data_IF_163330575962
#
_entry.id   IF_163330575962
#
_cell.length_a   1.000
_cell.length_b   1.000
_cell.length_c   1.000
_cell.angle_alpha   90.00
_cell.angle_beta   90.00
_cell.angle_gamma   90.00
#
_symmetry.space_group_name_H-M   'P 1'
#
loop_
_entity.id
_entity.type
_entity.pdbx_description
1 polymer ?
#
# COMPACT_ATOMS: atom_id res chain seq x y z
N UNK A 1 -11.08 4.16 29.74
CA UNK A 1 -10.04 3.77 29.18
C UNK A 1 -8.90 4.57 29.24
N UNK A 2 -7.79 4.55 29.84
CA UNK A 2 -6.52 5.32 29.88
C UNK A 2 -6.53 5.30 28.18
N UNK A 3 -6.33 6.15 27.91
CA UNK A 3 -5.51 6.27 26.33
C UNK A 3 -4.17 5.95 26.39
N UNK A 4 -3.02 4.89 26.60
CA UNK A 4 -2.13 4.80 26.42
C UNK A 4 -1.63 5.24 25.12
N UNK A 5 -0.76 6.68 24.93
CA UNK A 5 -0.14 6.42 23.81
C UNK A 5 1.20 6.58 23.69
N UNK A 6 1.16 5.65 22.77
CA UNK A 6 2.88 4.80 22.52
C UNK A 6 3.87 6.12 22.46
N UNK A 7 5.38 5.85 22.55
CA UNK A 7 6.28 7.09 23.06
C UNK A 7 6.26 8.07 21.43
N UNK A 8 5.88 7.18 20.19
CA UNK A 8 6.11 7.83 19.17
C UNK A 8 4.59 8.25 18.27
N UNK A 9 3.85 8.07 19.09
CA UNK A 9 2.13 9.03 19.33
C UNK A 9 2.53 10.16 20.31
N UNK A 10 2.91 10.26 21.50
CA UNK A 10 3.70 11.56 22.21
C UNK A 10 4.22 12.20 21.34
N UNK A 11 5.58 11.77 20.94
CA UNK A 11 5.72 12.25 20.20
C UNK A 11 5.63 13.03 18.83
N UNK A 12 4.83 12.49 18.21
CA UNK A 12 3.99 13.20 16.80
C UNK A 12 3.24 14.02 17.61
N UNK A 13 2.25 14.01 18.88
CA UNK A 13 1.25 14.84 19.13
C UNK A 13 2.27 16.07 19.66
N UNK A 14 3.54 16.21 20.43
CA UNK A 14 4.39 16.97 20.86
C UNK A 14 4.94 17.79 20.12
N UNK A 15 5.42 17.66 18.70
CA UNK A 15 5.62 17.92 17.16
C UNK A 15 4.47 19.04 17.05
N UNK A 16 3.21 18.63 16.90
CA UNK A 16 2.10 19.33 16.29
C UNK A 16 1.68 20.44 17.48
N UNK A 17 2.28 20.28 18.20
CA UNK A 17 1.84 21.66 19.68
C UNK A 17 2.63 22.33 19.31
N UNK A 18 4.33 21.79 19.33
CA UNK A 18 5.57 22.75 18.97
C UNK A 18 5.24 23.86 17.91
N UNK A 19 4.88 22.69 16.49
CA UNK A 19 4.50 23.43 15.76
C UNK A 19 3.56 24.78 15.70
N UNK A 20 2.36 24.64 16.33
CA UNK A 20 1.73 25.49 16.46
C UNK A 20 1.82 26.69 17.59
N UNK A 21 2.54 26.08 18.70
CA UNK A 21 3.45 27.35 19.18
C UNK A 21 4.52 28.25 18.70
N UNK A 22 5.09 28.05 18.03
CA UNK A 22 6.29 28.46 16.88
C UNK A 22 5.48 29.11 15.92
N UNK A 23 4.69 28.82 15.34
CA UNK A 23 3.31 29.51 13.97
C UNK A 23 3.30 31.12 15.07
N UNK A 24 2.63 30.89 16.41
CA UNK A 24 2.67 32.15 16.99
C UNK A 24 3.36 32.88 17.35
N UNK A 25 4.43 32.59 17.82
CA UNK A 25 5.92 32.88 18.00
C UNK A 25 5.95 33.80 17.18
N UNK A 26 6.38 32.97 15.90
CA UNK A 26 6.59 33.67 14.53
C UNK A 26 6.14 34.73 14.11
N UNK A 27 4.37 35.26 14.69
CA UNK A 27 3.73 36.53 14.24
C UNK A 27 3.65 37.39 15.37
N UNK A 28 4.44 37.44 16.77
CA UNK A 28 4.71 38.13 17.38
C UNK A 28 3.60 38.12 18.49
N UNK A 29 2.57 37.14 18.40
CA UNK A 29 1.12 36.89 19.39
C UNK A 29 2.08 36.20 20.87
N UNK A 30 2.73 35.79 20.95
CA UNK A 30 3.30 35.10 22.16
C UNK A 30 5.20 35.40 21.91
N UNK A 31 4.87 36.00 23.01
CA UNK A 31 6.57 36.20 23.88
C UNK A 31 7.41 35.29 23.54
N UNK A 32 6.81 34.37 24.64
CA UNK A 32 7.76 33.06 24.91
C UNK A 32 6.69 31.61 24.30
N UNK A 33 7.64 30.54 24.12
CA UNK A 33 7.10 29.11 23.59
C UNK A 33 7.14 28.39 24.57
N UNK A 34 6.10 27.88 25.14
CA UNK A 34 6.16 26.93 26.26
C UNK A 34 6.69 25.64 26.46
N UNK A 35 6.48 25.69 25.01
CA UNK A 35 7.32 23.67 24.59
C UNK A 35 8.55 23.87 24.57
N UNK A 36 9.15 24.48 24.65
CA UNK A 36 11.09 24.59 24.28
C UNK A 36 11.36 24.08 25.91
N UNK A 37 10.63 24.05 27.13
CA UNK A 37 11.00 23.45 28.22
C UNK A 37 10.24 21.78 28.39
N UNK A 38 9.42 21.54 27.44
CA UNK A 38 9.05 19.88 27.97
C UNK A 38 10.32 19.07 26.84
N UNK A 39 10.36 18.08 27.58
CA UNK A 39 11.78 17.19 26.66
C UNK A 39 10.54 16.12 25.98
N UNK A 40 10.93 15.77 24.48
CA UNK A 40 10.60 15.05 23.87
C UNK A 40 11.03 13.54 24.73
N UNK A 41 9.83 12.42 24.63
CA UNK A 41 10.14 11.59 24.45
C UNK A 41 11.50 10.78 24.01
N UNK A 42 12.36 9.81 24.11
CA UNK A 42 13.41 8.96 23.90
C UNK A 42 12.26 7.96 22.85
N UNK A 43 12.75 7.83 21.58
CA UNK A 43 12.02 7.07 20.42
C UNK A 43 12.94 5.53 20.54
N UNK A 44 12.77 4.54 21.17
CA UNK A 44 13.47 3.14 20.89
C UNK A 44 13.49 2.74 19.99
N UNK A 45 14.53 2.14 18.63
CA UNK A 45 15.12 1.55 17.95
C UNK A 45 13.95 0.62 18.24
N UNK A 46 12.88 0.89 16.86
CA UNK A 46 11.90 -0.84 16.73
C UNK A 46 13.17 -1.56 15.40
N UNK A 47 13.67 -2.78 15.83
CA UNK A 47 13.64 -3.71 14.64
C UNK A 47 12.49 -3.89 13.68
N UNK A 48 13.45 -3.44 12.33
CA UNK A 48 12.95 -3.48 11.21
C UNK A 48 12.81 -5.23 10.51
N UNK A 49 11.56 -5.56 10.63
CA UNK A 49 11.12 -6.72 10.51
C UNK A 49 10.84 -6.91 8.59
N UNK A 50 12.11 -7.38 7.94
CA UNK A 50 12.04 -7.81 6.98
C UNK A 50 11.83 -9.43 6.61
N UNK A 51 11.00 -9.75 4.96
CA UNK A 51 11.17 -10.67 4.54
C UNK A 51 12.25 -11.31 4.66
N UNK A 52 12.98 -12.09 4.50
CA UNK A 52 13.78 -13.05 3.59
C UNK A 52 13.19 -13.36 2.61
N UNK A 53 14.06 -14.15 1.74
CA UNK A 53 13.97 -14.92 0.55
C UNK A 53 12.90 -16.33 0.89
N UNK A 54 12.98 -16.69 1.68
CA UNK A 54 12.42 -18.02 2.11
C UNK A 54 10.70 -17.63 2.17
N UNK A 55 10.70 -16.42 3.36
CA UNK A 55 9.05 -16.19 3.31
C UNK A 55 8.87 -15.16 2.53
N UNK A 56 9.35 -14.65 1.36
CA UNK A 56 8.73 -14.31 0.14
C UNK A 56 8.47 -15.08 -0.59
N UNK A 57 9.16 -16.25 -0.60
CA UNK A 57 8.51 -17.58 -1.61
C UNK A 57 7.03 -18.14 -0.89
N UNK A 58 7.48 -18.50 0.30
CA UNK A 58 6.05 -19.02 1.06
C UNK A 58 4.75 -17.84 0.87
N UNK A 59 5.22 -16.53 1.20
CA UNK A 59 4.14 -15.62 0.82
C UNK A 59 3.53 -15.84 -0.86
N UNK A 60 4.25 -15.74 -1.88
CA UNK A 60 3.77 -15.92 -3.29
C UNK A 60 3.10 -17.53 -3.07
N UNK A 61 3.70 -18.53 -2.64
CA UNK A 61 3.06 -20.20 -2.65
C UNK A 61 1.31 -19.86 -2.32
N UNK A 62 0.89 -19.49 -0.84
CA UNK A 62 0.21 -19.16 -0.15
C UNK A 62 -0.66 -18.27 -1.07
N UNK A 63 -0.09 -17.02 -1.34
CA UNK A 63 -1.11 -16.14 -2.41
C UNK A 63 -1.67 -17.21 -4.11
N UNK A 64 -0.98 -17.55 -4.43
CA UNK A 64 -0.95 -18.64 -5.80
C UNK A 64 -1.81 -20.22 -5.19
N UNK A 65 -1.52 -20.76 -4.06
CA UNK A 65 -2.01 -22.22 -3.90
C UNK A 65 -2.79 -22.01 -2.60
N UNK A 66 -2.90 -21.35 -1.85
CA UNK A 66 -3.63 -21.16 -0.41
C UNK A 66 -5.40 -21.38 -0.60
N UNK A 67 -5.80 -21.37 -1.94
CA UNK A 67 -7.12 -21.65 -2.25
C UNK A 67 -7.56 -23.04 -2.22
N UNK A 68 -6.67 -24.35 -2.31
CA UNK A 68 -6.67 -25.45 -2.71
C UNK A 68 -7.61 -26.28 -2.11
N UNK A 69 -7.71 -25.96 -0.16
CA UNK A 69 -8.10 -26.27 0.76
C UNK A 69 -9.50 -25.96 1.00
N UNK A 70 -10.04 -24.51 0.32
CA UNK A 70 -10.71 -24.13 0.38
C UNK A 70 -12.47 -24.64 -0.21
N UNK A 71 -13.02 -24.36 0.32
CA UNK A 71 -14.74 -25.13 -0.60
C UNK A 71 -15.78 -24.20 -0.68
N UNK A 72 -16.92 -24.24 -1.38
CA UNK A 72 -17.66 -23.44 -1.36
C UNK A 72 -17.39 -22.12 -1.70
N UNK A 73 -17.98 -20.61 -1.12
CA UNK A 73 -18.12 -19.42 -1.23
C UNK A 73 -16.51 -19.21 -1.52
N UNK A 74 -15.82 -19.86 -0.38
CA UNK A 74 -14.77 -19.07 -0.24
C UNK A 74 -13.80 -18.90 -1.40
N UNK A 75 -13.67 -20.25 -1.84
CA UNK A 75 -13.12 -21.07 -3.30
C UNK A 75 -13.35 -20.26 -4.31
N UNK A 76 -14.47 -19.76 -4.40
CA UNK A 76 -15.07 -18.83 -5.37
C UNK A 76 -14.58 -17.72 -5.23
N UNK A 77 -14.76 -17.04 -4.23
CA UNK A 77 -13.72 -15.74 -4.15
C UNK A 77 -12.17 -15.74 -4.42
N UNK A 78 -11.63 -16.57 -3.74
CA UNK A 78 -10.19 -16.50 -3.60
C UNK A 78 -9.81 -17.06 -5.35
N UNK A 79 -10.72 -17.73 -6.11
CA UNK A 79 -10.65 -17.90 -7.76
C UNK A 79 -10.60 -16.75 -8.44
N UNK A 80 -11.60 -15.74 -8.33
CA UNK A 80 -11.91 -14.55 -8.73
C UNK A 80 -10.64 -13.76 -8.03
N UNK A 81 -9.83 -13.70 -7.41
CA UNK A 81 -8.93 -12.69 -6.90
C UNK A 81 -7.71 -13.03 -6.96
N UNK A 82 -7.81 -14.63 -7.47
CA UNK A 82 -6.20 -15.16 -7.18
C UNK A 82 -5.02 -13.77 -8.09
N UNK A 83 -5.12 -13.71 -9.39
CA UNK A 83 -4.38 -13.41 -10.30
C UNK A 83 -4.38 -11.89 -9.97
N UNK A 84 -5.38 -11.51 -9.45
CA UNK A 84 -5.67 -10.08 -8.84
C UNK A 84 -4.05 -9.93 -7.33
N UNK A 85 -4.42 -10.71 -6.51
CA UNK A 85 -3.74 -10.61 -5.47
C UNK A 85 -2.61 -10.81 -5.84
N UNK A 86 -1.86 -12.00 -6.95
CA UNK A 86 -0.55 -12.75 -7.29
C UNK A 86 -0.02 -11.01 -7.64
N UNK A 87 -0.20 -10.43 -8.27
CA UNK A 87 -0.37 -9.16 -9.41
C UNK A 87 0.53 -8.29 -8.38
N UNK A 88 -0.69 -8.06 -7.30
CA UNK A 88 -0.40 -6.87 -6.28
C UNK A 88 0.84 -7.18 -5.52
N UNK A 89 1.08 -8.55 -4.96
CA UNK A 89 1.72 -8.94 -4.27
C UNK A 89 3.07 -8.72 -4.44
N UNK A 90 3.42 -9.41 -6.22
CA UNK A 90 4.23 -9.43 -7.04
C UNK A 90 5.01 -8.06 -7.48
N UNK A 91 4.09 -7.28 -7.78
CA UNK A 91 4.33 -5.73 -7.74
C UNK A 91 4.64 -4.89 -6.67
N UNK A 92 4.82 -5.59 -5.26
CA UNK A 92 5.24 -4.25 -4.59
C UNK A 92 6.36 -5.22 -3.86
N UNK A 93 6.56 -6.41 -4.32
CA UNK A 93 7.54 -6.95 -3.74
C UNK A 93 8.74 -6.78 -4.51
N UNK A 94 8.64 -6.69 -6.18
CA UNK A 94 9.25 -6.44 -7.00
C UNK A 94 9.89 -4.87 -7.22
N UNK A 95 9.09 -3.99 -7.05
CA UNK A 95 8.96 -2.45 -7.01
C UNK A 95 9.04 -1.44 -5.97
N UNK A 96 8.65 -1.91 -5.01
CA UNK A 96 8.52 -1.51 -3.58
C UNK A 96 7.90 0.21 -3.37
N UNK A 97 6.82 0.31 -4.41
CA UNK A 97 5.80 0.93 -4.72
C UNK A 97 5.27 1.09 -3.51
N UNK A 98 4.64 2.36 -3.37
CA UNK A 98 3.75 2.69 -1.86
C UNK A 98 2.39 1.88 -2.02
N UNK A 99 1.47 1.30 -0.84
CA UNK A 99 0.09 1.23 -0.99
C UNK A 99 -0.66 2.62 -2.11
N UNK A 100 -0.66 3.11 -1.82
CA UNK A 100 -1.69 4.56 -2.25
C UNK A 100 -1.08 4.87 -3.53
N UNK A 101 0.41 4.48 -4.13
CA UNK A 101 0.88 4.43 -5.56
C UNK A 101 0.20 3.30 -6.08
N UNK A 102 0.54 1.92 -5.99
CA UNK A 102 -0.61 0.93 -6.22
C UNK A 102 -2.23 1.16 -6.23
N UNK A 103 -2.81 1.64 -6.05
CA UNK A 103 -4.51 1.46 -6.00
C UNK A 103 -4.31 3.06 -7.00
N UNK A 104 -3.99 3.87 -6.51
CA UNK A 104 -3.91 4.76 -7.68
C UNK A 104 -3.51 4.62 -9.33
N UNK A 105 -2.59 3.60 -9.45
CA UNK A 105 -2.25 3.03 -10.71
C UNK A 105 -3.56 3.01 -11.60
N UNK A 106 -3.27 3.08 -13.17
CA UNK A 106 -4.37 2.77 -14.20
C UNK A 106 -3.38 1.81 -14.86
N UNK A 107 -4.43 1.74 -16.17
CA UNK A 107 -3.84 0.54 -17.10
C UNK A 107 -3.07 0.87 -18.16
N UNK A 108 -3.56 2.27 -18.32
CA UNK A 108 -2.42 3.23 -18.91
C UNK A 108 -0.87 3.57 -18.51
N UNK A 109 -0.90 3.37 -16.98
CA UNK A 109 0.62 3.90 -16.32
C UNK A 109 1.29 2.53 -16.57
N UNK A 110 0.96 1.63 -17.07
CA UNK A 110 1.76 0.25 -17.39
C UNK A 110 2.11 0.51 -18.99
N UNK A 111 3.58 0.75 -19.16
CA UNK A 111 4.81 0.42 -20.21
C UNK A 111 5.39 -0.67 -20.30
N UNK A 112 4.69 -2.08 -20.91
CA UNK A 112 5.11 -3.27 -20.82
C UNK A 112 6.42 -3.49 -22.09
N UNK A 113 6.66 -2.21 -23.25
CA UNK A 113 7.43 -2.31 -23.71
C UNK A 113 9.21 -2.26 -22.98
N UNK A 114 8.85 -0.92 -22.15
CA UNK A 114 10.29 -0.55 -21.39
C UNK A 114 9.81 -1.04 -20.12
N UNK A 115 9.17 -2.12 -19.48
CA UNK A 115 8.93 -2.75 -18.21
C UNK A 115 9.16 -1.87 -17.18
N UNK A 116 8.40 -0.51 -17.62
CA UNK A 116 7.99 0.49 -16.15
C UNK A 116 6.42 0.94 -16.53
N UNK A 117 6.41 1.71 -15.00
CA UNK A 117 5.25 1.99 -14.58
C UNK A 117 5.31 3.59 -13.74
N UNK A 118 4.63 3.89 -14.38
CA UNK A 118 4.23 5.48 -14.41
C UNK A 118 3.33 5.64 -13.02
N UNK A 119 4.09 6.18 -11.83
CA UNK A 119 3.46 6.55 -10.82
C UNK A 119 3.83 7.81 -10.12
N UNK A 120 2.75 8.67 -9.10
CA UNK A 120 2.51 9.99 -8.93
C UNK A 120 3.07 9.76 -7.50
N UNK A 121 4.34 10.67 -7.07
CA UNK A 121 4.77 11.05 -5.89
C UNK A 121 4.02 12.00 -5.11
N UNK A 122 4.32 11.99 -4.18
CA UNK A 122 4.01 13.05 -2.89
C UNK A 122 4.19 14.63 -3.49
N UNK A 123 3.48 15.38 -3.86
CA UNK A 123 3.66 16.26 -4.50
C UNK A 123 3.22 16.77 -6.05
N UNK A 124 2.77 15.60 -6.15
CA UNK A 124 2.46 15.25 -8.11
C UNK A 124 3.42 15.17 -8.97
N UNK A 125 4.82 14.92 -8.45
CA UNK A 125 6.10 14.90 -9.18
C UNK A 125 5.58 13.24 -9.97
N UNK A 126 5.54 13.08 -11.33
CA UNK A 126 5.38 11.71 -11.89
C UNK A 126 7.33 11.31 -11.69
N UNK A 127 7.39 9.65 -11.62
CA UNK A 127 8.54 8.88 -11.57
C UNK A 127 8.55 7.62 -12.42
N UNK A 128 8.80 7.23 -13.40
CA UNK A 128 9.03 5.77 -13.48
C UNK A 128 9.60 4.65 -12.60
N UNK A 129 9.14 3.57 -12.18
CA UNK A 129 9.38 2.38 -11.77
C UNK A 129 9.52 1.42 -12.66
N UNK A 130 10.73 0.85 -12.84
CA UNK A 130 10.71 -0.43 -13.41
C UNK A 130 10.31 -1.36 -12.95
N UNK A 131 10.32 -2.46 -13.27
CA UNK A 131 9.63 -3.64 -12.98
C UNK A 131 10.92 -5.10 -13.71
N UNK A 132 10.77 -6.67 -13.63
CA UNK A 132 11.15 -7.34 -13.33
C UNK A 132 10.20 -8.22 -14.60
N UNK A 133 10.60 -9.59 -14.76
CA UNK A 133 10.06 -10.38 -15.82
C UNK A 133 8.75 -11.12 -15.11
N UNK A 134 9.50 -10.97 -13.74
CA UNK A 134 7.69 -11.96 -12.58
C UNK A 134 6.83 -10.77 -12.81
N UNK A 135 7.06 -9.63 -12.47
CA UNK A 135 6.13 -8.76 -12.44
C UNK A 135 5.53 -8.06 -13.57
N UNK A 136 6.10 -8.51 -14.87
CA UNK A 136 5.67 -8.16 -16.25
C UNK A 136 4.61 -9.81 -16.14
N UNK A 137 4.83 -10.81 -16.11
CA UNK A 137 3.72 -12.04 -16.60
C UNK A 137 2.75 -11.62 -15.07
N UNK A 138 2.76 -11.68 -14.02
CA UNK A 138 2.10 -11.44 -13.20
C UNK A 138 0.75 -10.57 -13.57
N UNK A 139 1.44 -8.93 -13.85
CA UNK A 139 0.53 -8.49 -14.19
C UNK A 139 -0.56 -8.62 -15.54
N UNK A 140 0.37 -9.03 -16.70
CA UNK A 140 0.18 -9.49 -17.92
C UNK A 140 -1.05 -10.69 -17.52
N UNK A 141 -1.05 -11.59 -16.73
CA UNK A 141 -1.98 -12.91 -16.55
C UNK A 141 -3.27 -12.47 -15.79
N UNK A 142 -2.86 -11.35 -14.75
CA UNK A 142 -4.06 -10.33 -14.28
C UNK A 142 -4.69 -9.27 -15.24
N UNK A 143 -4.55 -8.84 -15.86
CA UNK A 143 -5.12 -8.09 -17.20
C UNK A 143 -5.67 -8.96 -17.81
N UNK A 144 -5.33 -10.13 -18.59
CA UNK A 144 -6.19 -10.67 -20.31
C UNK A 144 -6.81 -12.04 -19.24
N UNK A 145 -6.60 -12.40 -18.14
CA UNK A 145 -7.52 -13.87 -17.67
C UNK A 145 -8.27 -13.04 -16.51
N UNK A 146 -8.11 -12.10 -15.70
CA UNK A 146 -9.06 -11.70 -14.90
C UNK A 146 -9.30 -9.91 -15.05
N UNK A 147 -8.85 -8.99 -15.40
CA UNK A 147 -9.56 -7.34 -15.67
C UNK A 147 -10.02 -7.23 -16.78
N UNK A 148 -9.87 -8.10 -17.92
CA UNK A 148 -10.07 -7.91 -19.28
C UNK A 148 -12.00 -8.49 -18.91
N UNK A 149 -12.34 -9.36 -18.58
CA UNK A 149 -13.62 -10.19 -18.23
C UNK A 149 -14.58 -8.92 -17.38
N UNK A 150 -14.00 -7.98 -16.37
CA UNK A 150 -14.67 -7.31 -15.47
C UNK A 150 -15.31 -6.18 -16.00
N UNK A 151 -16.50 -6.31 -15.93
CA UNK A 151 -17.61 -4.54 -16.66
C UNK A 151 -17.42 -3.82 -15.52
N UNK A 152 -16.46 -2.97 -15.18
CA UNK A 152 -16.14 -1.97 -14.37
C UNK A 152 -16.96 -1.31 -13.78
N UNK A 153 -17.38 -0.59 -12.74
CA UNK A 153 -18.91 0.82 -12.67
C UNK A 153 -17.74 2.17 -13.03
N UNK A 154 -19.10 2.82 -13.42
CA UNK A 154 -19.09 4.07 -14.41
C UNK A 154 -17.79 4.97 -13.70
N UNK A 155 -16.98 5.63 -13.61
CA UNK A 155 -15.69 6.68 -13.51
C UNK A 155 -14.56 5.14 -12.68
N UNK A 156 -14.67 4.12 -13.12
CA UNK A 156 -13.29 3.09 -12.70
C UNK A 156 -13.13 2.82 -13.77
N UNK A 157 -13.23 3.00 -15.28
CA UNK A 157 -12.68 2.44 -16.44
C UNK A 157 -11.45 1.74 -16.21
N UNK A 158 -10.49 3.07 -15.82
CA UNK A 158 -9.48 3.04 -16.07
C UNK A 158 -8.31 2.25 -14.90
N UNK A 159 -8.99 2.25 -13.78
CA UNK A 159 -8.22 1.71 -12.54
C UNK A 159 -7.45 0.35 -12.90
N UNK A 160 -6.40 0.20 -12.83
CA UNK A 160 -5.44 -0.73 -12.99
C UNK A 160 -5.99 -2.08 -12.25
N UNK A 161 -6.12 -2.28 -10.96
CA UNK A 161 -6.80 -2.86 -9.85
C UNK A 161 -8.33 -2.39 -9.21
N UNK A 162 -9.30 -4.05 -9.36
CA UNK A 162 -10.50 -3.69 -9.47
C UNK A 162 -10.80 -4.49 -7.70
N UNK A 163 -11.93 -3.69 -7.38
CA UNK A 163 -11.97 -4.54 -5.96
C UNK A 163 -13.26 -5.36 -6.61
N UNK A 164 -14.26 -6.43 -5.90
CA UNK A 164 -15.24 -6.98 -6.17
C UNK A 164 -16.54 -6.51 -6.32
N UNK A 165 -16.72 -5.26 -5.77
CA UNK A 165 -17.29 -4.51 -6.37
C UNK A 165 -17.43 -3.76 -7.56
N UNK A 166 -15.96 -4.21 -8.64
CA UNK A 166 -16.00 -3.81 -9.48
C UNK A 166 -15.79 -2.38 -10.05
N UNK A 167 -14.85 -1.51 -8.56
CA UNK A 167 -14.60 -0.24 -8.62
C UNK A 167 -12.69 -0.20 -8.29
N UNK A 168 -12.02 0.70 -8.60
CA UNK A 168 -10.81 0.81 -8.17
C UNK A 168 -10.78 0.37 -6.93
N UNK A 169 -10.07 -0.86 -6.69
CA UNK A 169 -8.99 -1.60 -5.44
C UNK A 169 -9.23 0.11 -4.32
N UNK A 170 -9.40 -0.14 -2.62
CA UNK A 170 -9.31 0.89 -1.99
C UNK A 170 -8.01 0.47 -1.09
N UNK A 171 -7.42 1.49 -0.64
CA UNK A 171 -5.96 1.44 0.25
C UNK A 171 -6.43 0.33 1.37
N UNK A 172 -7.63 0.80 2.21
CA UNK A 172 -7.87 -0.58 3.52
C UNK A 172 -8.41 -1.60 2.73
N UNK A 173 -8.63 -2.12 1.30
CA UNK A 173 -9.00 -3.40 0.75
C UNK A 173 -7.49 -4.14 1.02
N UNK A 174 -6.46 -3.38 -0.20
CA UNK A 174 -5.46 -3.65 0.13
C UNK A 174 -4.44 -4.23 1.34
N UNK A 175 -4.37 -3.27 2.31
CA UNK A 175 -3.99 -3.29 3.75
C UNK A 175 -4.22 -4.72 4.67
N UNK A 176 -5.86 -5.09 4.19
CA UNK A 176 -6.70 -6.12 4.51
C UNK A 176 -6.25 -7.48 4.13
N UNK A 177 -6.07 -7.39 2.41
CA UNK A 177 -5.71 -8.47 1.95
C UNK A 177 -3.87 -8.75 2.13
N UNK A 178 -3.35 -7.66 2.47
CA UNK A 178 -1.75 -7.99 3.06
C UNK A 178 -1.44 -8.95 4.19
N UNK A 179 -3.12 -7.92 5.67
CA UNK A 179 -3.06 -8.41 6.53
C UNK A 179 -3.37 -10.08 6.82
N UNK A 180 -4.25 -10.45 5.45
CA UNK A 180 -4.79 -11.84 5.34
C UNK A 180 -3.76 -13.06 5.34
N UNK A 181 -2.82 -12.43 4.38
CA UNK A 181 -1.77 -13.51 4.08
C UNK A 181 -0.57 -13.23 4.78
N UNK A 182 -0.45 -12.15 5.72
CA UNK A 182 0.72 -11.94 6.75
C UNK A 182 0.49 -12.44 7.79
N UNK A 183 -0.84 -13.23 8.52
CA UNK A 183 -1.11 -13.56 9.45
C UNK A 183 -1.12 -15.52 9.57
#
# INVERSE_FOLDING_TARGET
QELTNDERGIQRKMASIRSFYLYYQKRGKLQNNPTVVVDMPKLHDREIIRLDSSEVNELLELVEHGGDNLTGIKKTYYEKNRLRNIAIFTLFLGTGIRVSECVGLDIEDLDFRDNRIRIIRKGGKEEFVYFGAEVREALMNYIEDSRSKIIPKEGHEHALFYSIQRRRISVQAVENLVTEYAS
#
